data_IF_171878367816
#
_entry.id   IF_171878367816
#
_cell.length_a   1.000
_cell.length_b   1.000
_cell.length_c   1.000
_cell.angle_alpha   90.00
_cell.angle_beta   90.00
_cell.angle_gamma   90.00
#
_symmetry.space_group_name_H-M   'P 1'
#
loop_
_entity.id
_entity.type
_entity.pdbx_description
1 polymer ?
#
# COMPACT_ATOMS: atom_id res chain seq x y z
N UNK A 1 8.77 -1.86 -7.08
CA UNK A 1 8.85 -3.17 -6.37
C UNK A 1 9.05 -3.12 -4.86
N UNK A 2 8.25 -3.30 -4.07
CA UNK A 2 7.47 -2.84 -2.77
C UNK A 2 6.44 -1.62 -2.14
N UNK A 3 5.27 -2.34 -3.27
CA UNK A 3 4.37 -1.85 -2.64
C UNK A 3 3.66 -2.24 -1.32
N UNK A 4 3.96 -3.62 -1.02
CA UNK A 4 3.29 -3.32 0.36
C UNK A 4 4.26 -2.89 1.50
N UNK A 5 5.32 -2.79 1.17
CA UNK A 5 6.10 -2.09 2.43
C UNK A 5 5.51 -0.27 2.57
N UNK A 6 5.63 0.08 1.36
CA UNK A 6 5.19 1.71 1.19
C UNK A 6 3.95 1.61 1.66
N UNK A 7 2.77 0.95 1.38
CA UNK A 7 1.11 1.22 2.29
C UNK A 7 1.61 1.09 3.54
N UNK A 8 2.48 -0.41 4.23
CA UNK A 8 2.56 -0.30 5.38
C UNK A 8 2.98 0.48 6.20
N UNK A 9 4.59 0.87 5.79
CA UNK A 9 5.12 2.68 6.14
C UNK A 9 4.28 3.93 6.34
N UNK A 10 2.95 3.95 5.31
CA UNK A 10 2.09 4.77 5.03
C UNK A 10 1.00 5.15 6.19
N UNK A 11 0.30 3.61 6.60
CA UNK A 11 -0.70 2.91 7.45
C UNK A 11 0.27 2.87 8.75
N UNK A 12 1.40 2.59 8.85
CA UNK A 12 1.62 3.08 10.26
C UNK A 12 2.52 4.38 10.32
N UNK A 13 2.50 5.52 10.08
CA UNK A 13 3.05 6.50 9.84
C UNK A 13 4.43 6.62 9.99
N UNK A 14 5.11 6.16 9.27
CA UNK A 14 6.62 5.73 9.11
C UNK A 14 7.22 6.32 7.79
N UNK A 15 6.01 6.60 6.55
CA UNK A 15 6.89 7.42 5.20
C UNK A 15 6.76 8.57 5.60
N UNK A 16 7.59 8.90 6.65
CA UNK A 16 8.66 10.37 6.13
C UNK A 16 7.98 11.22 5.65
N UNK A 17 9.04 12.39 5.16
CA UNK A 17 8.20 13.54 3.78
C UNK A 17 6.97 12.65 3.48
N UNK A 18 6.96 11.81 2.94
CA UNK A 18 6.05 11.41 1.88
C UNK A 18 5.06 10.83 2.61
N UNK A 19 4.54 10.64 4.07
CA UNK A 19 3.47 10.21 5.22
C UNK A 19 2.28 11.56 4.03
N UNK A 20 1.21 10.42 4.10
CA UNK A 20 -0.34 10.79 3.79
C UNK A 20 -0.86 10.64 5.21
N UNK A 21 -1.52 12.24 5.42
CA UNK A 21 -2.37 12.59 6.77
C UNK A 21 -3.46 11.63 7.03
N UNK A 22 -3.21 11.17 7.84
CA UNK A 22 -4.83 10.18 8.89
C UNK A 22 -4.94 8.80 7.76
N UNK A 23 -4.30 8.70 6.88
CA UNK A 23 -4.05 6.89 6.37
C UNK A 23 -5.00 6.10 7.23
N UNK A 24 -5.93 5.82 6.80
CA UNK A 24 -6.51 4.67 7.81
C UNK A 24 -6.44 3.36 7.10
N UNK A 25 -7.15 3.42 5.96
CA UNK A 25 -7.11 2.05 4.36
C UNK A 25 -6.14 2.21 3.57
N UNK A 26 -5.76 1.36 2.94
CA UNK A 26 -4.49 1.83 1.67
C UNK A 26 -4.61 0.34 1.19
N UNK A 27 -4.76 0.66 -0.29
CA UNK A 27 -4.39 -0.34 -1.32
C UNK A 27 -3.61 -0.68 -2.17
N UNK A 28 -2.28 -2.01 -2.30
CA UNK A 28 -1.97 -2.17 -3.22
C UNK A 28 -2.61 -3.03 -5.22
N UNK A 29 -1.84 -2.37 -5.94
CA UNK A 29 -2.26 -3.34 -7.25
C UNK A 29 -1.61 -3.47 -7.57
N UNK A 30 -0.94 -5.02 -8.05
CA UNK A 30 0.52 -5.15 -8.67
C UNK A 30 0.03 -5.75 -9.85
N UNK A 31 0.60 -5.29 -10.67
CA UNK A 31 0.36 -5.70 -12.21
C UNK A 31 1.93 -6.89 -13.20
N UNK A 32 1.30 -7.90 -13.49
CA UNK A 32 2.05 -8.40 -14.02
C UNK A 32 2.22 -9.05 -15.37
N UNK A 33 3.18 -9.57 -16.06
CA UNK A 33 3.52 -9.56 -17.55
C UNK A 33 3.37 -8.26 -17.93
N UNK A 34 2.42 -8.71 -19.65
CA UNK A 34 1.72 -7.61 -20.19
C UNK A 34 0.05 -7.06 -19.51
N UNK A 35 -0.43 -6.97 -18.48
CA UNK A 35 -1.02 -7.27 -17.47
C UNK A 35 -2.23 -8.40 -17.46
N UNK A 36 -1.63 -9.37 -18.04
CA UNK A 36 -2.27 -10.78 -17.40
C UNK A 36 -2.39 -11.49 -16.94
N UNK A 37 -2.30 -11.11 -15.18
CA UNK A 37 -2.28 -11.21 -14.28
C UNK A 37 -2.45 -9.35 -13.27
N UNK A 38 -2.91 -9.34 -12.16
CA UNK A 38 -3.23 -8.65 -10.97
C UNK A 38 -3.55 -9.04 -10.07
N UNK A 39 -2.73 -8.89 -8.71
CA UNK A 39 -2.85 -9.04 -7.41
C UNK A 39 -3.32 -7.69 -6.67
N UNK A 40 -4.13 -7.84 -5.93
CA UNK A 40 -4.77 -6.75 -5.35
C UNK A 40 -4.72 -6.92 -3.72
N UNK A 41 -4.55 -6.33 -2.58
CA UNK A 41 -3.96 -6.50 -1.42
C UNK A 41 -5.24 -5.46 -1.02
N UNK A 42 -5.97 -4.95 -0.04
CA UNK A 42 -6.61 -4.06 0.99
C UNK A 42 -6.14 -4.03 2.02
N UNK A 43 -5.47 -3.20 2.87
CA UNK A 43 -4.81 -3.13 4.54
C UNK A 43 -5.46 -2.19 4.89
N UNK A 44 -5.35 -2.48 6.17
CA UNK A 44 -6.17 -1.42 7.22
C UNK A 44 -5.44 -1.39 8.96
N UNK A 45 -5.04 0.31 9.29
CA UNK A 45 -4.46 0.38 10.32
C UNK A 45 -5.49 -0.06 11.56
N UNK A 46 -7.14 -0.34 11.02
CA UNK A 46 -7.51 -0.63 12.25
C UNK A 46 -8.22 -2.25 11.85
N UNK A 47 -8.74 -3.21 13.06
CA UNK A 47 -9.26 -4.47 12.63
C UNK A 47 -10.71 -4.14 12.50
#
# INVERSE_FOLDING_TARGET
>A
IKQAVVITEQLRGTAGKSQVDGAGIGMTHNVGGSGGTAVVHIFSRDR
#
